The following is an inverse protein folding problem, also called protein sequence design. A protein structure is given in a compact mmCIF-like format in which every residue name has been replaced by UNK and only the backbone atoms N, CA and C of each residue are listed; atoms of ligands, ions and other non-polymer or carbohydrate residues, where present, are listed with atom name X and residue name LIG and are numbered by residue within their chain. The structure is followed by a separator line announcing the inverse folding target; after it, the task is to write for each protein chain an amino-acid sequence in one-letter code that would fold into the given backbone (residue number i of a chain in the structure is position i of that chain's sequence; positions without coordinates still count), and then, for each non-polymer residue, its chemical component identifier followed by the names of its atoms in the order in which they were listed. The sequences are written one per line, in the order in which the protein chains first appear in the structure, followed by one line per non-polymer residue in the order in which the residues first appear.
data_IF_900402350292
#
_entry.id   IF_900402350292
#
_cell.length_a   1.000
_cell.length_b   1.000
_cell.length_c   1.000
_cell.angle_alpha   90.00
_cell.angle_beta   90.00
_cell.angle_gamma   90.00
#
_symmetry.space_group_name_H-M   'P 1'
#
loop_
_entity.id
_entity.type
_entity.pdbx_description
1 polymer ?
#
# COMPACT_ATOMS: atom_id res chain seq x y z
N UNK A 1 -29.22 -40.19 0.48
CA UNK A 1 -27.90 -40.05 1.57
C UNK A 1 -28.04 -41.27 2.02
N UNK A 2 -26.91 -41.75 2.36
CA UNK A 2 -26.40 -43.40 2.84
C UNK A 2 -27.27 -43.28 4.50
N UNK A 3 -27.40 -44.49 4.80
CA UNK A 3 -28.21 -44.59 6.70
C UNK A 3 -27.19 -44.04 7.31
N UNK A 4 -25.96 -44.23 7.01
CA UNK A 4 -24.85 -43.68 8.04
C UNK A 4 -25.08 -42.56 8.03
N UNK A 5 -25.02 -41.59 7.61
CA UNK A 5 -24.63 -39.99 6.94
C UNK A 5 -26.06 -39.87 7.39
N UNK A 6 -27.24 -39.88 7.22
CA UNK A 6 -28.94 -40.22 7.74
C UNK A 6 -28.92 -40.30 9.04
N UNK A 7 -28.23 -41.21 9.70
CA UNK A 7 -28.29 -41.16 11.36
C UNK A 7 -27.54 -40.21 12.39
N UNK A 8 -25.99 -40.03 11.30
CA UNK A 8 -25.70 -38.76 12.21
C UNK A 8 -26.15 -37.93 11.62
N UNK A 9 -26.48 -37.42 10.90
CA UNK A 9 -27.64 -35.93 11.04
C UNK A 9 -28.59 -35.91 11.63
N UNK A 10 -29.23 -36.33 12.20
CA UNK A 10 -29.93 -36.91 13.34
C UNK A 10 -29.84 -36.68 14.41
N UNK A 11 -28.84 -37.74 14.67
CA UNK A 11 -28.32 -37.40 16.43
C UNK A 11 -27.78 -35.96 16.50
N UNK A 12 -27.29 -35.09 15.62
CA UNK A 12 -26.29 -34.28 15.67
C UNK A 12 -27.31 -33.06 15.61
N UNK A 13 -28.58 -33.21 14.99
CA UNK A 13 -30.11 -32.06 15.06
C UNK A 13 -30.71 -32.46 16.67
N UNK A 14 -30.54 -33.68 17.04
CA UNK A 14 -30.92 -33.99 18.41
C UNK A 14 -30.10 -33.81 19.79
N UNK A 15 -28.85 -33.41 19.27
CA UNK A 15 -28.16 -32.56 20.50
C UNK A 15 -27.85 -31.71 20.47
N UNK A 16 -27.38 -31.11 21.08
CA UNK A 16 -26.91 -29.44 21.32
C UNK A 16 -25.39 -28.98 21.19
N UNK A 17 -24.87 -30.14 20.65
CA UNK A 17 -23.81 -30.43 19.94
C UNK A 17 -23.08 -29.39 18.75
N UNK A 18 -24.20 -29.12 18.12
CA UNK A 18 -23.74 -28.03 16.61
C UNK A 18 -23.40 -26.46 17.00
N UNK A 19 -24.43 -26.48 18.35
CA UNK A 19 -24.51 -24.78 18.96
C UNK A 19 -23.43 -24.53 19.50
N UNK A 20 -23.02 -25.33 20.39
CA UNK A 20 -21.73 -25.56 21.42
C UNK A 20 -20.21 -25.76 20.19
N UNK A 21 -20.12 -25.66 19.46
CA UNK A 21 -19.36 -26.32 18.05
C UNK A 21 -19.10 -24.48 17.84
N UNK A 22 -20.36 -24.27 17.34
CA UNK A 22 -20.41 -22.52 16.54
C UNK A 22 -19.76 -21.41 17.60
N UNK A 23 -20.12 -21.91 19.02
CA UNK A 23 -19.37 -20.98 20.08
C UNK A 23 -18.29 -20.92 20.06
N UNK A 24 -17.19 -22.03 19.76
CA UNK A 24 -16.24 -22.01 19.53
C UNK A 24 -15.44 -21.32 18.43
N UNK A 25 -16.36 -21.18 17.37
CA UNK A 25 -15.57 -20.24 16.11
C UNK A 25 -16.02 -18.71 16.58
N UNK A 26 -16.96 -18.86 17.44
CA UNK A 26 -18.11 -17.20 17.50
C UNK A 26 -17.02 -16.47 18.25
N UNK A 27 -15.87 -17.19 19.28
CA UNK A 27 -15.18 -16.87 20.23
C UNK A 27 -14.18 -16.00 19.20
N UNK A 28 -13.26 -16.81 18.40
CA UNK A 28 -12.09 -16.48 17.33
C UNK A 28 -12.83 -15.30 16.72
N UNK A 29 -14.20 -15.45 16.39
CA UNK A 29 -14.90 -14.13 15.52
C UNK A 29 -14.84 -12.60 16.67
N UNK A 30 -14.61 -12.28 17.78
CA UNK A 30 -14.91 -11.16 18.52
C UNK A 30 -13.55 -10.63 18.71
N UNK A 31 -12.98 -10.58 17.71
CA UNK A 31 -12.12 -9.42 17.19
C UNK A 31 -12.24 -9.14 15.77
N UNK A 32 -13.32 -7.78 16.14
CA UNK A 32 -13.84 -6.86 15.21
C UNK A 32 -13.39 -5.87 15.03
N UNK A 33 -12.92 -4.80 13.83
CA UNK A 33 -12.52 -3.49 13.87
C UNK A 33 -13.74 -2.59 13.52
N UNK A 34 -14.17 -1.92 14.48
CA UNK A 34 -15.29 -0.87 14.89
C UNK A 34 -15.47 -0.43 13.26
N UNK A 35 -16.85 -0.37 12.96
CA UNK A 35 -16.97 0.28 11.53
C UNK A 35 -16.49 2.22 11.63
N UNK A 36 -16.02 2.70 12.51
CA UNK A 36 -15.51 4.40 12.64
C UNK A 36 -14.14 4.28 12.90
N UNK A 37 -13.51 3.38 12.90
CA UNK A 37 -12.15 3.26 12.92
C UNK A 37 -11.83 2.84 11.46
N UNK A 38 -10.58 3.47 11.30
CA UNK A 38 -9.83 3.59 10.29
C UNK A 38 -8.79 2.12 10.48
N UNK A 39 -7.94 1.70 9.88
CA UNK A 39 -7.30 0.61 10.02
C UNK A 39 -6.03 -0.19 8.40
N UNK A 40 -4.91 -0.76 9.47
CA UNK A 40 -4.35 -0.95 8.56
C UNK A 40 -3.97 -2.37 8.27
N UNK A 41 -3.87 -3.38 7.40
CA UNK A 41 -3.74 -4.59 6.68
C UNK A 41 -2.25 -4.67 6.40
N UNK A 42 -1.18 -5.42 7.06
CA UNK A 42 0.25 -5.12 6.65
C UNK A 42 0.30 -7.08 6.52
N UNK A 43 1.35 -6.96 5.50
CA UNK A 43 1.59 -8.18 4.73
C UNK A 43 3.06 -8.30 4.62
N UNK A 44 3.36 -9.77 5.67
CA UNK A 44 5.02 -9.58 4.97
C UNK A 44 5.10 -10.88 4.75
N UNK A 45 6.42 -11.19 3.88
CA UNK A 45 6.71 -12.56 3.16
C UNK A 45 7.36 -12.96 4.56
N UNK A 46 6.64 -14.71 4.47
CA UNK A 46 7.39 -15.40 5.20
C UNK A 46 8.85 -16.26 4.74
N UNK A 47 9.56 -15.79 5.73
CA UNK A 47 11.02 -16.75 5.21
C UNK A 47 11.80 -15.66 4.35
N UNK A 48 11.73 -14.80 3.37
CA UNK A 48 11.66 -14.19 2.38
C UNK A 48 13.79 -14.36 1.95
N UNK A 49 14.55 -14.37 3.00
CA UNK A 49 15.84 -14.43 2.97
C UNK A 49 15.79 -16.04 2.55
N UNK A 50 15.19 -17.13 2.68
CA UNK A 50 15.51 -17.90 1.85
C UNK A 50 14.85 -17.80 0.48
N UNK A 51 13.79 -17.13 0.21
CA UNK A 51 13.19 -16.91 -1.28
C UNK A 51 14.25 -16.70 -2.34
N UNK A 52 14.64 -15.48 -1.39
CA UNK A 52 16.03 -14.25 -2.06
C UNK A 52 17.44 -14.95 -2.03
N UNK A 53 17.76 -15.84 -2.19
CA UNK A 53 19.14 -16.74 -2.03
C UNK A 53 19.56 -16.74 -3.32
N UNK A 54 20.81 -16.08 -3.95
CA UNK A 54 21.02 -16.54 -5.49
C UNK A 54 20.86 -15.42 -6.20
N UNK A 55 19.86 -14.47 -5.79
CA UNK A 55 19.24 -13.45 -6.85
C UNK A 55 20.21 -12.50 -6.35
N UNK A 56 20.02 -11.06 -7.88
CA UNK A 56 20.70 -9.98 -7.35
C UNK A 56 20.58 -9.26 -6.19
N UNK A 57 21.83 -9.26 -5.67
CA UNK A 57 22.33 -8.09 -4.36
C UNK A 57 22.64 -6.74 -5.26
N UNK A 58 22.12 -6.00 -4.18
CA UNK A 58 21.29 -5.98 -2.78
C UNK A 58 19.67 -5.83 -2.96
N UNK A 59 19.29 -5.48 -4.41
CA UNK A 59 17.96 -5.39 -4.76
C UNK A 59 18.07 -6.03 -6.12
N UNK A 60 17.08 -6.98 -6.02
CA UNK A 60 16.68 -7.67 -7.50
C UNK A 60 15.30 -6.99 -7.52
N UNK A 61 15.46 -6.56 -9.50
CA UNK A 61 14.05 -5.77 -9.65
C UNK A 61 13.04 -6.32 -10.14
N UNK A 62 13.00 -8.36 -10.64
CA UNK A 62 11.85 -8.71 -10.63
C UNK A 62 11.43 -9.26 -9.56
N UNK A 63 12.03 -8.68 -8.47
CA UNK A 63 11.13 -9.40 -7.24
C UNK A 63 10.18 -8.07 -6.83
N UNK A 64 10.89 -7.10 -6.40
CA UNK A 64 10.63 -5.74 -6.73
C UNK A 64 9.07 -5.48 -7.62
N UNK A 65 8.99 -6.33 -9.20
CA UNK A 65 8.03 -5.83 -9.65
C UNK A 65 7.14 -7.19 -9.40
N UNK A 66 7.23 -7.96 -9.23
CA UNK A 66 6.22 -9.12 -8.47
C UNK A 66 5.40 -8.77 -7.29
N UNK A 67 6.63 -7.42 -6.50
CA UNK A 67 5.70 -7.22 -5.47
C UNK A 67 4.63 -6.03 -5.79
N UNK A 68 5.14 -5.18 -6.73
CA UNK A 68 4.52 -3.85 -7.32
C UNK A 68 3.06 -4.63 -7.74
N UNK A 69 3.22 -5.32 -8.49
CA UNK A 69 1.84 -6.13 -9.51
C UNK A 69 1.21 -6.58 -8.81
N UNK A 70 1.93 -7.45 -7.38
CA UNK A 70 0.54 -7.88 -6.08
C UNK A 70 0.13 -7.07 -5.86
N UNK A 71 0.70 -5.80 -5.28
CA UNK A 71 0.36 -4.41 -5.04
C UNK A 71 -1.13 -4.15 -5.28
N UNK A 72 -0.79 -4.33 -7.01
CA UNK A 72 -1.39 -3.29 -8.11
C UNK A 72 -3.30 -4.66 -7.75
N UNK A 73 -2.95 -5.42 -7.73
CA UNK A 73 -3.56 -7.13 -7.95
C UNK A 73 -4.54 -6.37 -6.33
N UNK A 74 -4.01 -6.55 -5.06
CA UNK A 74 -4.44 -5.98 -4.13
C UNK A 74 -5.69 -4.85 -3.75
N UNK A 75 -4.38 -3.46 -4.84
CA UNK A 75 -5.71 -2.58 -4.98
C UNK A 75 -6.81 -2.72 -5.87
N UNK A 76 -6.77 -3.40 -6.88
CA UNK A 76 -8.13 -3.69 -7.58
C UNK A 76 -9.16 -4.60 -7.22
N UNK A 77 -8.54 -5.44 -6.49
CA UNK A 77 -9.37 -6.43 -5.51
C UNK A 77 -10.03 -5.98 -4.23
N UNK A 78 -9.32 -5.55 -3.45
CA UNK A 78 -9.83 -5.18 -2.10
C UNK A 78 -10.11 -4.13 -1.42
N UNK A 79 -9.78 -3.18 -2.63
CA UNK A 79 -10.16 -1.50 -2.82
C UNK A 79 -9.68 -0.73 -1.87
N UNK A 80 -8.09 -0.87 -1.23
CA UNK A 80 -7.79 -0.06 -0.12
C UNK A 80 -7.60 1.75 -0.42
N UNK A 81 -7.62 2.30 0.35
CA UNK A 81 -7.67 3.71 0.01
C UNK A 81 -5.76 4.47 -0.86
N UNK A 82 -5.01 3.49 -0.16
CA UNK A 82 -3.69 3.55 -0.37
C UNK A 82 -3.31 2.65 0.13
N UNK A 83 -2.54 1.80 -1.16
CA UNK A 83 -1.36 0.89 -0.85
C UNK A 83 -0.04 1.15 -1.10
N UNK A 84 0.96 0.31 0.31
CA UNK A 84 2.34 1.02 -0.22
C UNK A 84 3.25 -0.37 0.46
N UNK A 85 4.41 -0.29 -0.88
CA UNK A 85 5.08 -1.70 -0.38
C UNK A 85 6.73 -1.44 -0.35
N UNK A 86 7.60 -1.98 0.11
CA UNK A 86 9.05 -1.99 0.23
C UNK A 86 9.34 -3.38 0.58
N UNK A 87 10.86 -3.64 -0.10
CA UNK A 87 11.30 -5.33 0.61
C UNK A 87 10.01 -6.18 -0.03
N UNK A 88 9.56 -7.05 0.79
CA UNK A 88 8.69 -7.89 1.19
C UNK A 88 7.67 -7.79 1.75
N UNK A 89 7.07 -6.25 2.44
CA UNK A 89 6.08 -5.71 3.11
C UNK A 89 5.25 -5.12 2.06
N UNK A 90 3.76 -5.81 2.03
CA UNK A 90 2.88 -4.44 1.84
C UNK A 90 2.09 -4.24 2.78
N UNK A 91 1.49 -3.06 3.01
CA UNK A 91 0.39 -2.28 3.79
C UNK A 91 -0.65 -1.63 2.84
N UNK A 92 -1.87 -2.19 3.40
CA UNK A 92 -2.77 -1.64 2.58
C UNK A 92 -4.04 -1.04 3.68
N UNK A 93 -4.28 0.44 3.38
CA UNK A 93 -4.92 1.68 4.24
C UNK A 93 -6.63 1.59 3.66
N UNK A 94 -7.13 1.40 4.84
CA UNK A 94 -8.79 1.28 4.95
C UNK A 94 -8.93 2.74 5.83
N UNK A 95 -9.68 3.34 5.03
CA UNK A 95 -10.70 4.38 6.14
C UNK A 95 -11.84 4.09 6.80
N UNK A 96 -12.65 4.61 7.59
CA UNK A 96 -13.85 4.45 8.29
C UNK A 96 -14.82 3.97 7.77
N UNK A 97 -15.45 2.92 7.93
CA UNK A 97 -16.97 2.74 6.88
C UNK A 97 -17.94 3.59 7.27
N UNK A 98 -17.97 4.25 8.20
CA UNK A 98 -18.78 5.58 9.54
C UNK A 98 -18.22 6.42 9.26
N UNK A 99 -18.77 7.28 9.63
CA UNK A 99 -18.56 8.99 10.31
C UNK A 99 -18.03 9.86 9.21
N UNK A 100 -17.35 11.06 9.47
CA UNK A 100 -17.15 12.06 8.29
C UNK A 100 -16.39 11.77 7.91
N UNK A 101 -15.26 10.98 8.06
CA UNK A 101 -14.09 10.55 7.37
C UNK A 101 -14.49 9.40 6.57
N UNK A 102 -15.66 8.93 6.32
CA UNK A 102 -15.99 7.56 5.29
C UNK A 102 -15.89 8.09 3.81
N UNK A 103 -15.49 6.89 3.08
CA UNK A 103 -15.47 6.73 1.67
C UNK A 103 -16.39 5.56 1.04
N UNK A 104 -17.58 6.37 0.64
CA UNK A 104 -18.31 5.43 -0.17
C UNK A 104 -18.09 5.56 -1.52
N UNK A 105 -17.87 3.90 -1.64
CA UNK A 105 -16.97 3.52 -2.95
C UNK A 105 -18.94 3.46 -4.11
N UNK A 106 -19.76 2.65 -2.97
CA UNK A 106 -21.09 2.73 -3.76
C UNK A 106 -21.95 4.07 -3.37
N UNK A 107 -21.97 4.79 -4.66
CA UNK A 107 -23.15 5.81 -5.04
C UNK A 107 -24.28 5.92 -4.90
N UNK A 108 -24.74 4.29 -4.87
CA UNK A 108 -25.91 3.92 -5.02
C UNK A 108 -26.45 3.63 -3.74
N UNK A 109 -27.71 4.51 -3.10
CA UNK A 109 -28.83 3.82 -2.28
C UNK A 109 -27.78 4.36 -0.51
N UNK A 110 -27.75 5.45 -0.34
CA UNK A 110 -27.27 6.08 1.25
C UNK A 110 -29.07 6.34 1.65
N UNK A 111 -29.15 4.58 2.17
CA UNK A 111 -30.40 4.63 3.61
C UNK A 111 -29.97 5.44 4.70
N UNK A 112 -30.25 6.48 4.92
CA UNK A 112 -30.22 7.49 6.25
C UNK A 112 -29.82 6.83 7.15
N UNK A 113 -30.02 5.55 7.94
CA UNK A 113 -29.59 4.87 8.82
C UNK A 113 -29.08 3.37 8.37
N UNK A 114 -28.44 3.33 7.30
CA UNK A 114 -27.52 2.12 6.68
C UNK A 114 -26.03 1.93 7.90
N UNK A 115 -25.82 0.95 8.84
CA UNK A 115 -24.84 0.97 8.87
C UNK A 115 -23.62 -0.01 7.63
N UNK A 116 -23.13 0.65 7.28
CA UNK A 116 -22.05 0.15 6.29
C UNK A 116 -20.72 -0.94 6.97
N UNK A 117 -20.76 -2.03 6.68
CA UNK A 117 -19.73 -2.91 7.51
C UNK A 117 -18.43 -2.55 6.78
N UNK A 118 -17.24 -2.84 7.54
CA UNK A 118 -15.39 -2.56 6.81
C UNK A 118 -16.03 -4.04 5.64
N UNK A 119 -15.12 -4.20 4.91
CA UNK A 119 -14.52 -5.32 4.23
C UNK A 119 -14.68 -6.78 5.35
N UNK A 120 -15.30 -7.72 4.95
CA UNK A 120 -15.41 -9.02 5.92
C UNK A 120 -16.35 -8.23 7.12
N UNK A 121 -17.11 -7.28 7.76
CA UNK A 121 -17.97 -6.90 8.79
C UNK A 121 -17.32 -6.81 9.76
N UNK A 122 -15.93 -6.12 9.09
CA UNK A 122 -14.54 -5.88 10.39
C UNK A 122 -13.45 -6.93 11.10
N UNK A 123 -14.45 -8.24 10.88
CA UNK A 123 -13.64 -9.21 11.25
C UNK A 123 -12.14 -9.78 10.79
N UNK A 124 -11.22 -9.48 12.38
CA UNK A 124 -9.66 -9.52 11.66
C UNK A 124 -9.12 -10.80 10.89
N UNK A 125 -9.45 -12.34 11.70
CA UNK A 125 -8.98 -12.99 10.44
C UNK A 125 -9.45 -13.12 9.84
N UNK A 126 -10.83 -12.74 9.32
CA UNK A 126 -10.93 -13.26 7.95
C UNK A 126 -10.39 -12.09 6.93
N UNK A 127 -10.16 -10.91 7.56
CA UNK A 127 -9.36 -9.81 6.92
C UNK A 127 -7.62 -10.15 6.64
N UNK A 128 -7.30 -10.54 7.34
CA UNK A 128 -5.73 -11.08 7.50
C UNK A 128 -5.68 -12.26 6.94
N UNK A 129 -6.41 -13.15 7.26
CA UNK A 129 -5.93 -15.00 6.34
C UNK A 129 -6.47 -14.52 5.00
N UNK A 130 -7.71 -14.37 4.31
CA UNK A 130 -8.33 -13.38 3.37
C UNK A 130 -6.78 -12.88 1.96
N UNK A 131 -6.63 -11.67 2.60
CA UNK A 131 -5.86 -11.18 2.20
C UNK A 131 -4.36 -11.88 2.19
N UNK A 132 -3.62 -11.95 2.96
CA UNK A 132 -2.57 -12.72 2.84
C UNK A 132 -2.43 -14.22 2.39
N UNK A 133 -3.40 -14.63 1.71
CA UNK A 133 -3.53 -15.72 0.73
C UNK A 133 -3.63 -15.44 -0.25
N UNK A 134 -4.81 -14.41 -0.72
CA UNK A 134 -4.51 -13.74 -2.22
C UNK A 134 -3.34 -12.82 -2.55
N UNK A 135 -2.43 -12.70 -1.79
CA UNK A 135 -1.36 -12.14 -1.88
C UNK A 135 -0.18 -12.96 -2.10
N UNK A 136 -0.29 -14.32 -1.51
CA UNK A 136 0.75 -15.48 -2.20
C UNK A 136 0.37 -15.84 -3.30
N UNK A 137 -1.13 -16.07 -3.63
CA UNK A 137 -1.62 -16.63 -4.84
C UNK A 137 -0.57 -15.54 -5.75
N UNK A 138 -0.82 -13.84 -5.84
CA UNK A 138 -0.52 -13.33 -6.95
C UNK A 138 0.98 -13.12 -6.83
N UNK A 139 1.65 -13.04 -5.86
CA UNK A 139 3.28 -12.79 -5.58
C UNK A 139 3.73 -14.04 -6.26
N UNK A 140 3.49 -15.52 -5.87
CA UNK A 140 4.04 -16.61 -6.82
C UNK A 140 3.34 -16.64 -8.08
N UNK A 141 2.36 -16.20 -8.42
CA UNK A 141 1.96 -15.89 -9.83
C UNK A 141 2.94 -14.91 -10.73
N UNK A 142 2.83 -13.80 -9.89
CA UNK A 142 3.74 -12.99 -11.17
C UNK A 142 5.63 -13.36 -10.97
N UNK A 143 6.00 -14.01 -9.76
CA UNK A 143 7.35 -14.13 -9.70
C UNK A 143 7.69 -15.01 -10.40
N UNK A 144 6.56 -16.03 -11.13
CA UNK A 144 6.88 -17.06 -12.00
C UNK A 144 6.65 -16.73 -13.58
N UNK A 145 6.46 -15.47 -13.81
CA UNK A 145 6.42 -14.48 -15.31
C UNK A 145 7.51 -13.72 -15.44
N UNK A 146 8.82 -14.24 -14.46
CA UNK A 146 9.75 -13.18 -14.66
C UNK A 146 10.59 -14.18 -15.30
N UNK A 147 11.82 -13.75 -15.77
CA UNK A 147 12.96 -14.10 -16.35
C UNK A 147 14.01 -14.31 -15.46
N UNK A 148 14.36 -16.30 -14.88
CA UNK A 148 15.26 -16.27 -14.01
C UNK A 148 16.50 -17.13 -14.93
N UNK A 149 16.62 -17.20 -16.54
CA UNK A 149 17.62 -17.70 -16.76
C UNK A 149 19.09 -17.20 -17.29
N UNK A 150 19.23 -16.22 -15.84
CA UNK A 150 20.74 -15.50 -15.43
C UNK A 150 20.91 -16.43 -14.33
N UNK A 151 20.13 -16.82 -13.83
CA UNK A 151 20.03 -17.93 -12.49
C UNK A 151 20.75 -18.87 -12.52
N UNK A 152 21.65 -19.34 -11.43
CA UNK A 152 22.25 -20.49 -11.22
C UNK A 152 21.08 -21.47 -11.37
N UNK A 153 20.83 -23.08 -12.04
CA UNK A 153 19.66 -23.45 -12.58
C UNK A 153 18.69 -24.14 -10.82
N UNK A 154 19.71 -24.45 -9.93
CA UNK A 154 18.52 -24.29 -8.79
C UNK A 154 18.02 -22.73 -7.81
N UNK A 155 18.75 -22.20 -8.11
CA UNK A 155 17.97 -20.34 -8.00
C UNK A 155 16.83 -20.59 -8.61
N UNK A 156 16.98 -20.93 -10.18
CA UNK A 156 15.81 -20.58 -11.16
C UNK A 156 14.76 -21.35 -10.60
N UNK A 157 15.26 -22.36 -10.31
CA UNK A 157 13.99 -23.84 -9.84
C UNK A 157 13.06 -23.33 -8.77
N UNK A 158 14.20 -23.08 -7.93
CA UNK A 158 13.57 -22.13 -6.35
C UNK A 158 12.55 -21.41 -7.04
N UNK A 159 12.72 -20.20 -7.57
CA UNK A 159 11.86 -18.82 -8.29
C UNK A 159 10.34 -19.64 -8.98
N UNK A 160 11.03 -20.03 -9.38
CA UNK A 160 9.71 -21.24 -10.80
C UNK A 160 8.86 -21.52 -10.18
N UNK A 161 9.29 -22.65 -8.93
CA UNK A 161 8.18 -23.24 -8.32
C UNK A 161 7.94 -22.72 -6.93
N UNK A 162 8.34 -21.62 -6.30
CA UNK A 162 7.91 -20.78 -5.19
C UNK A 162 6.63 -21.02 -4.61
N UNK A 163 6.93 -21.21 -3.23
CA UNK A 163 5.61 -21.49 -2.44
C UNK A 163 5.60 -20.19 -1.32
N UNK A 164 6.12 -19.05 -1.97
CA UNK A 164 6.16 -17.81 -0.64
C UNK A 164 4.88 -17.61 -0.24
N UNK A 165 5.24 -18.03 0.97
CA UNK A 165 3.94 -17.20 2.18
C UNK A 165 3.67 -15.94 2.31
N UNK A 166 2.57 -15.54 2.73
CA UNK A 166 2.84 -13.92 4.03
C UNK A 166 1.97 -14.65 4.90
N UNK A 167 2.59 -13.67 5.98
CA UNK A 167 1.67 -13.22 7.10
C UNK A 167 0.75 -12.32 6.88
N UNK A 168 0.07 -12.07 7.64
CA UNK A 168 -1.38 -11.11 7.80
C UNK A 168 -1.54 -10.36 8.91
N UNK A 169 -1.74 -9.49 9.09
CA UNK A 169 -2.15 -8.38 10.18
C UNK A 169 -2.77 -7.34 9.95
N UNK A 170 -4.08 -7.68 10.67
CA UNK A 170 -5.04 -6.15 10.42
C UNK A 170 -5.41 -5.88 11.99
N UNK A 171 -5.05 -4.43 11.94
CA UNK A 171 -5.49 -3.71 13.32
C UNK A 171 -5.82 -2.45 13.16
N UNK A 172 -7.18 -2.16 13.69
CA UNK A 172 -7.35 -0.54 14.21
C UNK A 172 -6.59 0.35 14.55
N UNK A 173 -6.73 2.11 13.88
CA UNK A 173 -5.86 2.79 14.38
C UNK A 173 -6.33 3.88 14.26
N UNK A 174 -5.79 5.28 15.05
CA UNK A 174 -6.90 6.57 15.08
C UNK A 174 -6.56 6.95 13.50
N UNK A 175 -7.37 8.35 13.09
CA UNK A 175 -7.37 8.20 11.65
C UNK A 175 -5.77 8.89 11.54
N UNK A 176 -5.00 9.41 12.53
CA UNK A 176 -4.24 10.71 12.72
C UNK A 176 -2.42 10.01 12.78
N UNK A 177 -2.58 8.22 12.75
CA UNK A 177 -1.68 7.23 12.48
C UNK A 177 -1.94 6.73 11.68
N UNK A 178 -2.83 6.73 10.78
CA UNK A 178 -2.63 6.29 9.08
C UNK A 178 -1.23 6.47 8.55
N UNK A 179 -1.17 7.89 8.15
CA UNK A 179 0.31 7.93 7.99
C UNK A 179 1.33 7.73 8.51
N UNK A 180 1.11 7.69 9.95
CA UNK A 180 2.40 6.99 10.71
C UNK A 180 2.75 5.80 10.44
N UNK A 181 1.90 4.94 10.34
CA UNK A 181 1.54 3.61 10.36
C UNK A 181 2.87 3.63 9.16
N UNK A 182 2.15 4.04 7.96
CA UNK A 182 3.22 4.11 6.67
C UNK A 182 4.50 4.48 6.91
N UNK A 183 4.55 6.02 7.49
CA UNK A 183 5.88 6.61 7.64
C UNK A 183 6.97 6.00 8.49
N UNK A 184 6.65 5.36 9.45
CA UNK A 184 7.89 4.31 10.28
C UNK A 184 7.93 3.47 9.52
N UNK A 185 6.90 2.72 8.43
CA UNK A 185 7.75 1.60 7.39
C UNK A 185 8.78 2.25 6.75
N UNK A 186 8.41 3.19 5.85
CA UNK A 186 8.94 3.93 4.77
C UNK A 186 10.60 4.93 5.42
N UNK A 187 10.33 5.49 6.49
CA UNK A 187 11.25 6.38 6.65
C UNK A 187 12.53 6.11 7.96
N UNK A 188 11.93 5.00 8.67
CA UNK A 188 12.50 4.06 9.78
C UNK A 188 12.86 3.15 9.23
N UNK A 189 12.27 2.12 8.86
CA UNK A 189 12.24 0.38 8.89
C UNK A 189 12.87 0.20 7.40
N UNK A 190 12.08 0.53 6.71
CA UNK A 190 12.17 0.70 4.72
C UNK A 190 13.89 0.92 4.67
N UNK A 191 14.17 2.11 4.79
CA UNK A 191 15.50 3.32 5.13
C UNK A 191 16.48 2.72 5.71
N UNK A 192 16.40 1.70 6.94
CA UNK A 192 17.58 1.36 7.64
C UNK A 192 18.11 0.10 6.92
N UNK A 193 16.90 -0.86 6.23
CA UNK A 193 17.17 -1.83 6.07
C UNK A 193 17.66 -1.44 4.20
N UNK A 194 17.59 -0.94 3.87
CA UNK A 194 17.56 -0.45 2.45
C UNK A 194 19.20 0.05 2.41
N UNK A 195 19.79 0.86 3.28
CA UNK A 195 21.04 1.36 3.61
C UNK A 195 22.16 0.33 3.75
N UNK A 196 21.17 -0.24 4.90
CA UNK A 196 21.96 -2.20 5.09
C UNK A 196 22.34 -2.95 4.53
N UNK A 197 21.06 -3.06 3.65
CA UNK A 197 21.92 -4.22 1.81
C UNK A 197 22.85 -3.56 1.73
N UNK A 198 22.44 -2.43 0.91
CA UNK A 198 23.54 -1.11 0.02
C UNK A 198 25.18 -1.35 1.00
N UNK A 199 25.10 -1.12 2.36
CA UNK A 199 26.20 -1.40 2.96
C UNK A 199 26.74 -2.62 2.64
N UNK A 200 25.96 -3.85 3.05
CA UNK A 200 26.36 -4.89 3.32
C UNK A 200 27.11 -5.93 1.71
N UNK A 201 26.48 -4.49 0.32
CA UNK A 201 27.09 -4.89 -1.04
C UNK A 201 28.11 -4.70 -1.08
N UNK A 202 28.43 -3.30 -0.55
CA UNK A 202 29.94 -2.39 -0.27
C UNK A 202 30.87 -2.70 0.36
N UNK A 203 30.75 -3.44 1.30
CA UNK A 203 31.47 -3.14 2.58
C UNK A 203 31.99 -4.67 3.04
N UNK A 204 32.57 -4.71 3.43
CA UNK A 204 33.13 -6.76 4.06
C UNK A 204 32.14 -6.38 5.44
N UNK A 205 31.83 -7.46 5.59
CA UNK A 205 30.86 -8.16 6.59
C UNK A 205 31.29 -7.72 7.88
N UNK A 206 32.79 -8.23 8.76
CA UNK A 206 33.11 -7.93 9.61
C UNK A 206 33.25 -6.40 10.08
N UNK A 207 32.83 -5.19 8.94
CA UNK A 207 32.76 -3.71 9.10
C UNK A 207 31.73 -3.17 9.33
N UNK A 208 30.62 -4.20 9.31
CA UNK A 208 29.65 -3.45 9.43
C UNK A 208 28.73 -4.30 11.16
N UNK A 209 29.69 -5.30 11.48
CA UNK A 209 28.87 -6.04 13.08
C UNK A 209 28.95 -4.83 13.83
N UNK A 210 27.86 -4.58 14.44
CA UNK A 210 27.76 -3.43 15.86
C UNK A 210 27.56 -2.26 14.99
N UNK A 211 27.62 -1.58 13.72
CA UNK A 211 27.30 -0.47 13.46
C UNK A 211 25.95 -0.51 13.21
N UNK A 212 25.43 1.25 13.97
CA UNK A 212 23.93 1.56 13.51
C UNK A 212 24.42 2.69 12.03
N UNK A 213 22.99 2.40 11.78
CA UNK A 213 22.67 3.26 10.61
C UNK A 213 24.14 4.84 10.20
N UNK A 214 24.16 5.52 10.91
CA UNK A 214 24.67 7.10 10.61
C UNK A 214 26.03 6.08 10.87
N UNK A 215 27.11 5.00 11.22
CA UNK A 215 28.28 5.21 11.07
C UNK A 215 28.19 3.88 9.87
N UNK A 216 27.35 3.57 9.46
CA UNK A 216 27.51 3.07 7.82
C UNK A 216 27.33 3.68 6.92
N UNK A 217 26.47 4.70 7.10
CA UNK A 217 26.47 6.00 5.99
C UNK A 217 27.63 6.46 6.13
N UNK A 218 28.71 6.87 6.91
CA UNK A 218 30.12 7.51 7.30
C UNK A 218 31.24 6.02 6.37
N UNK A 219 31.23 5.00 6.69
CA UNK A 219 31.83 4.09 6.31
C UNK A 219 32.04 3.82 4.48
N UNK A 220 30.51 4.46 3.89
CA UNK A 220 30.26 4.04 2.49
C UNK A 220 30.79 5.51 2.31
N UNK A 221 30.51 6.82 2.69
CA UNK A 221 31.13 7.51 2.50
C UNK A 221 32.65 7.73 1.87
N UNK A 222 33.06 7.34 3.26
CA UNK A 222 34.69 6.73 3.02
C UNK A 222 35.24 6.34 1.54
N UNK A 223 34.14 5.50 1.46
CA UNK A 223 34.73 4.50 -0.19
C UNK A 223 33.87 5.21 -1.05
N UNK A 224 33.54 7.16 -0.91
CA UNK A 224 33.21 7.42 -2.34
C UNK A 224 31.68 6.73 -2.68
N UNK A 225 30.76 6.04 -1.59
CA UNK A 225 29.63 5.80 -2.17
C UNK A 225 28.23 5.96 -1.76
N UNK A 226 27.16 6.40 -1.98
CA UNK A 226 26.33 7.02 -1.09
C UNK A 226 25.11 6.01 -1.62
N UNK A 227 24.09 5.46 -1.17
CA UNK A 227 22.89 4.76 -1.24
C UNK A 227 21.82 5.57 -1.94
N UNK A 228 21.78 6.82 -1.27
CA UNK A 228 20.68 8.31 -1.62
C UNK A 228 21.59 8.43 -3.19
N UNK A 229 22.06 8.42 -3.56
CA UNK A 229 22.60 8.52 -5.08
C UNK A 229 22.13 7.20 -5.95
N UNK A 230 23.18 6.12 -5.55
CA UNK A 230 23.24 5.37 -6.16
C UNK A 230 22.05 4.12 -6.14
N UNK A 231 21.11 3.80 -5.45
CA UNK A 231 19.74 3.22 -4.79
C UNK A 231 18.67 3.94 -5.54
N UNK A 232 17.63 3.41 -6.46
CA UNK A 232 16.37 3.57 -6.95
C UNK A 232 15.54 4.44 -5.98
N UNK A 233 14.63 4.68 -6.14
CA UNK A 233 13.90 5.47 -4.81
C UNK A 233 12.67 4.45 -4.15
N UNK A 234 12.32 3.46 -5.39
CA UNK A 234 11.66 2.75 -5.08
C UNK A 234 12.10 1.36 -4.10
N UNK A 235 13.91 1.12 -4.20
CA UNK A 235 14.82 0.64 -2.96
C UNK A 235 14.50 1.23 -1.79
N UNK A 236 14.62 2.66 -1.72
CA UNK A 236 15.32 3.67 -0.81
C UNK A 236 13.80 3.81 0.12
N UNK A 237 12.83 4.68 -0.63
CA UNK A 237 11.28 4.77 0.14
C UNK A 237 10.65 4.04 -0.26
N UNK A 238 10.29 2.98 -0.64
CA UNK A 238 9.29 2.10 -1.46
C UNK A 238 8.41 2.63 -2.61
N UNK A 239 7.69 2.00 -2.65
CA UNK A 239 6.25 2.33 -3.71
C UNK A 239 4.99 2.88 -3.18
N UNK A 240 4.73 3.63 -3.09
CA UNK A 240 2.98 4.02 -3.03
C UNK A 240 2.14 3.52 -4.45
N UNK A 241 1.07 3.27 -4.21
CA UNK A 241 -0.01 2.80 -5.04
C UNK A 241 -1.58 3.60 -4.64
N UNK A 242 -2.14 4.62 -5.96
CA UNK A 242 -2.55 5.23 -5.40
C UNK A 242 -3.89 4.72 -7.28
N UNK A 243 -4.95 5.26 -6.74
CA UNK A 243 -6.07 5.46 -8.05
C UNK A 243 -5.37 6.64 -8.60
N UNK A 244 -6.11 7.08 -9.28
CA UNK A 244 -5.74 8.94 -10.12
C UNK A 244 -6.92 8.24 -11.70
N UNK A 245 -7.28 9.51 -11.86
CA UNK A 245 -8.22 9.25 -12.91
C UNK A 245 -7.06 10.55 -14.01
N UNK A 246 -7.49 10.30 -15.31
CA UNK A 246 -6.87 10.61 -16.39
C UNK A 246 -8.32 10.87 -17.37
N UNK A 247 -7.83 11.91 -18.37
CA UNK A 247 -8.64 12.13 -19.65
C UNK A 247 -8.06 11.21 -21.00
N UNK A 248 -8.60 10.69 -21.93
CA UNK A 248 -8.30 10.07 -22.87
C UNK A 248 -9.36 10.55 -23.76
N UNK A 249 -8.64 10.73 -25.20
CA UNK A 249 -9.62 11.54 -26.67
C UNK A 249 -10.70 10.00 -26.38
N UNK A 250 -11.58 10.61 -26.87
CA UNK A 250 -12.76 9.65 -27.05
C UNK A 250 -12.58 8.73 -28.54
N UNK A 251 -12.30 7.61 -28.28
CA UNK A 251 -12.46 6.81 -29.48
C UNK A 251 -13.53 6.27 -29.69
N UNK A 252 -13.95 6.26 -31.28
CA UNK A 252 -15.25 5.70 -31.57
C UNK A 252 -15.39 4.58 -31.38
N UNK A 253 -16.17 3.86 -30.42
CA UNK A 253 -17.09 2.46 -30.74
C UNK A 253 -17.65 1.98 -31.56
N UNK A 254 -17.38 1.50 -32.60
CA UNK A 254 -18.37 0.93 -34.04
C UNK A 254 -19.52 -0.12 -32.65
N UNK A 255 -20.28 1.09 -32.42
CA UNK A 255 -21.70 0.56 -32.15
C UNK A 255 -23.03 0.50 -32.72
N UNK A 256 -23.78 -0.98 -33.09
CA UNK A 256 -24.67 -0.96 -33.80
C UNK A 256 -26.04 -0.32 -33.66
N UNK A 257 -25.96 1.06 -33.98
CA UNK A 257 -27.19 2.47 -33.65
C UNK A 257 -27.24 3.34 -34.39
N UNK A 258 -28.15 3.78 -35.18
CA UNK A 258 -27.76 4.49 -36.55
C UNK A 258 -28.46 6.07 -36.12
N UNK A 259 -27.85 6.03 -34.91
CA UNK A 259 -27.87 7.49 -34.24
C UNK A 259 -26.00 7.85 -34.30
N UNK A 260 -26.44 9.09 -34.39
CA UNK A 260 -24.99 10.06 -34.63
C UNK A 260 -24.84 10.30 -33.05
N UNK A 261 -23.76 9.58 -32.28
CA UNK A 261 -23.94 10.01 -30.47
C UNK A 261 -22.88 11.81 -30.65
N UNK A 262 -23.27 12.62 -30.32
CA UNK A 262 -22.52 13.79 -29.61
C UNK A 262 -21.33 13.11 -28.63
N UNK A 263 -20.27 12.55 -29.24
CA UNK A 263 -19.51 12.04 -28.32
C UNK A 263 -18.49 12.93 -27.47
N UNK A 264 -18.56 13.11 -25.96
CA UNK A 264 -17.53 13.92 -25.42
C UNK A 264 -15.64 13.85 -25.98
N UNK A 265 -15.39 15.12 -26.47
CA UNK A 265 -14.01 15.41 -26.99
C UNK A 265 -12.70 13.88 -25.48
N UNK A 266 -13.46 13.94 -24.40
CA UNK A 266 -12.61 13.38 -24.07
C UNK A 266 -13.78 12.38 -23.23
N UNK A 267 -13.08 11.34 -22.26
CA UNK A 267 -13.46 10.74 -21.79
C UNK A 267 -12.52 10.33 -20.44
N UNK A 268 -13.07 10.63 -18.76
CA UNK A 268 -12.31 10.59 -18.08
C UNK A 268 -12.19 8.62 -17.55
N UNK A 269 -10.89 7.99 -17.27
CA UNK A 269 -10.64 7.01 -17.24
C UNK A 269 -9.83 6.32 -15.64
N UNK A 270 -9.71 5.30 -15.25
CA UNK A 270 -9.40 5.50 -13.96
C UNK A 270 -8.33 4.51 -14.30
N UNK A 271 -6.71 4.42 -13.57
CA UNK A 271 -5.89 3.76 -13.07
C UNK A 271 -5.05 4.03 -12.02
N UNK A 272 -4.27 2.56 -11.80
CA UNK A 272 -3.53 2.68 -10.83
C UNK A 272 -1.71 3.73 -10.85
N UNK A 273 -1.81 4.37 -10.26
CA UNK A 273 -0.78 5.16 -10.32
C UNK A 273 0.70 4.85 -8.97
N UNK A 274 1.84 4.50 -9.64
CA UNK A 274 2.81 4.17 -8.58
C UNK A 274 3.45 5.70 -8.10
N UNK A 275 4.20 6.07 -7.48
CA UNK A 275 5.10 7.24 -6.56
C UNK A 275 5.96 6.27 -5.65
N UNK A 276 7.04 7.17 -6.21
CA UNK A 276 8.39 6.95 -4.71
C UNK A 276 9.16 8.06 -4.23
N UNK A 277 8.40 8.73 -3.37
CA UNK A 277 8.98 9.82 -2.64
C UNK A 277 9.45 9.77 -1.17
N UNK A 278 10.46 10.76 -0.76
CA UNK A 278 10.98 10.62 0.57
C UNK A 278 9.61 11.16 1.48
N UNK A 279 9.02 10.65 2.49
CA UNK A 279 8.28 11.07 3.06
C UNK A 279 8.57 12.36 3.66
N UNK A 280 9.99 12.62 4.38
CA UNK A 280 10.13 13.17 5.64
C UNK A 280 10.17 14.77 4.86
N UNK A 281 10.17 14.48 3.73
CA UNK A 281 10.11 15.92 2.80
C UNK A 281 8.35 16.92 3.19
N UNK A 282 7.79 15.82 3.74
CA UNK A 282 6.07 15.85 3.95
C UNK A 282 5.76 16.45 5.34
N UNK A 283 4.64 17.70 5.72
CA UNK A 283 4.94 17.67 6.96
C UNK A 283 3.35 16.62 7.29
N UNK A 284 3.07 16.16 8.69
CA UNK A 284 2.25 14.99 9.15
C UNK A 284 0.87 15.31 8.26
N UNK A 285 0.59 16.44 8.32
CA UNK A 285 -1.15 17.02 7.82
C UNK A 285 -0.99 16.32 6.57
N UNK A 286 -0.12 16.93 5.54
CA UNK A 286 0.38 16.07 3.80
C UNK A 286 0.34 15.01 4.07
N UNK A 287 0.98 14.11 4.75
CA UNK A 287 0.83 12.76 4.94
C UNK A 287 -0.08 12.29 5.11
N UNK A 288 -0.61 12.35 5.89
CA UNK A 288 -2.11 12.22 6.36
C UNK A 288 -3.47 12.55 5.20
N UNK A 289 -3.33 13.63 4.34
CA UNK A 289 -4.28 13.95 3.69
C UNK A 289 -3.98 12.95 2.09
N UNK A 290 -2.50 13.15 1.78
CA UNK A 290 -2.26 11.89 0.59
C UNK A 290 -2.90 10.81 1.39
N UNK A 291 -2.68 10.24 2.60
CA UNK A 291 -2.34 8.62 2.67
C UNK A 291 -4.24 8.69 2.92
N UNK A 292 -5.01 9.56 3.13
CA UNK A 292 -6.89 9.15 3.64
C UNK A 292 -7.12 9.92 2.23
N UNK A 293 -6.93 10.31 1.23
CA UNK A 293 -7.87 11.00 -0.05
C UNK A 293 -8.18 9.72 -0.79
N UNK A 294 -9.03 9.35 -1.90
CA UNK A 294 -9.06 8.32 -2.73
C UNK A 294 -8.53 8.07 -3.79
N UNK A 295 -7.96 9.37 -4.14
CA UNK A 295 -7.25 9.35 -5.64
C UNK A 295 -6.10 9.94 -5.36
N UNK A 296 -4.67 9.68 -6.19
CA UNK A 296 -3.94 10.22 -6.40
C UNK A 296 -4.01 12.03 -6.90
N UNK A 297 -4.26 13.05 -5.80
CA UNK A 297 -4.20 14.38 -5.85
C UNK A 297 -2.64 14.87 -6.79
N UNK A 298 -3.51 15.50 -7.97
CA UNK A 298 -1.78 16.11 -8.28
C UNK A 298 -1.67 17.44 -8.31
N UNK A 299 -2.81 17.95 -6.34
CA UNK A 299 -2.03 19.15 -5.82
C UNK A 299 -2.52 19.01 -4.75
N UNK A 300 -1.65 19.58 -3.83
CA UNK A 300 -1.77 19.57 -1.85
C UNK A 300 -3.12 20.04 -1.57
N UNK A 301 -3.85 19.10 -0.69
CA UNK A 301 -5.16 19.69 -0.06
C UNK A 301 -5.40 21.19 0.03
N UNK A 302 -6.17 21.79 -0.54
CA UNK A 302 -5.93 23.41 -0.32
C UNK A 302 -5.98 23.73 1.06
N UNK A 303 -5.48 23.99 1.96
CA UNK A 303 -5.23 24.73 3.26
C UNK A 303 -6.36 26.17 2.96
N UNK A 304 -7.46 26.16 3.33
CA UNK A 304 -8.42 27.08 3.58
C UNK A 304 -7.76 28.58 4.41
N UNK A 305 -6.97 29.14 4.01
CA UNK A 305 -6.49 30.38 4.58
C UNK A 305 -7.72 31.52 5.03
N UNK A 306 -8.83 31.52 4.99
CA UNK A 306 -9.57 32.25 5.66
C UNK A 306 -10.44 32.15 6.59
N UNK A 307 -10.13 32.57 7.57
CA UNK A 307 -10.55 32.93 8.97
C UNK A 307 -9.46 33.77 9.99
N UNK A 308 -9.33 35.12 9.79
CA UNK A 308 -9.10 35.94 10.77
C UNK A 308 -8.75 36.80 10.73
N UNK A 309 -9.89 38.15 10.56
CA UNK A 309 -10.18 39.42 10.42
C UNK A 309 -9.83 39.82 12.00
N UNK A 310 -8.74 40.48 12.73
CA UNK A 310 -9.75 41.88 13.66
C UNK A 310 -8.37 42.20 14.34
N UNK A 311 -7.75 43.13 13.99
CA UNK A 311 -7.42 44.56 14.75
C UNK A 311 -6.16 44.70 15.49
N UNK A 312 -5.26 45.13 14.92
CA UNK A 312 -4.06 45.82 15.50
C UNK A 312 -4.46 46.89 16.19
N UNK A 313 -3.77 48.37 16.99
CA UNK A 313 -2.12 48.37 17.36
C UNK A 313 -2.40 48.64 18.79
N UNK A 314 -0.85 48.90 19.20
CA UNK A 314 0.21 49.18 19.11
C UNK A 314 1.55 48.92 19.58
N UNK A 315 2.83 49.32 19.59
CA UNK A 315 4.07 49.65 20.28
C UNK A 315 4.65 48.21 20.70
N UNK A 316 6.05 48.01 20.33
CA UNK A 316 7.08 48.87 19.98
C UNK A 316 8.13 47.53 19.93
N UNK A 317 9.15 47.80 18.88
CA UNK A 317 10.74 47.70 18.81
C UNK A 317 11.24 46.49 18.08
N UNK A 318 11.43 46.39 17.00
CA UNK A 318 12.51 45.56 15.81
C UNK A 318 13.33 44.40 16.56
N UNK A 319 13.05 43.71 15.80
CA UNK A 319 13.89 43.31 14.54
C UNK A 319 14.07 41.95 13.56
N UNK A 320 13.26 42.45 12.42
CA UNK A 320 12.56 41.28 11.56
C UNK A 320 13.24 41.70 10.61
N UNK A 321 14.13 40.41 10.25
CA UNK A 321 15.14 39.83 8.76
C UNK A 321 13.91 39.71 8.14
N UNK A 322 13.41 40.12 6.68
CA UNK A 322 12.50 40.10 4.96
C UNK A 322 12.43 38.76 5.02
N UNK A 323 11.35 38.14 5.87
CA UNK A 323 10.69 37.24 4.73
C UNK A 323 10.19 37.25 3.33
N UNK A 324 11.18 36.74 2.39
CA UNK A 324 10.72 36.90 1.25
C UNK A 324 9.79 36.06 0.85
N UNK A 325 8.67 36.88 -0.02
CA UNK A 325 7.64 36.16 -0.52
C UNK A 325 7.43 35.35 -1.42
N UNK A 326 8.11 34.30 -2.17
CA UNK A 326 8.84 33.35 -2.52
C UNK A 326 8.58 32.36 -2.58
N UNK A 327 7.27 31.33 -1.49
CA UNK A 327 7.10 30.31 -1.85
C UNK A 327 6.45 29.48 -2.73
N UNK A 328 7.30 28.87 -3.70
CA UNK A 328 6.81 27.94 -4.69
C UNK A 328 5.31 27.42 -4.69
N UNK A 329 4.41 27.37 -5.49
CA UNK A 329 3.31 26.81 -5.75
C UNK A 329 3.62 25.11 -6.37
N UNK A 330 3.60 24.31 -5.27
CA UNK A 330 4.95 22.80 -5.43
C UNK A 330 4.07 21.93 -6.37
N UNK A 331 4.63 21.32 -7.84
CA UNK A 331 4.38 20.03 -8.67
C UNK A 331 4.38 18.72 -7.53
N UNK A 332 3.26 18.17 -7.47
CA UNK A 332 4.01 16.72 -7.36
C UNK A 332 4.85 15.96 -8.25
N UNK A 333 5.51 15.19 -8.29
CA UNK A 333 6.21 15.02 -8.74
C UNK A 333 5.48 14.71 -10.28
N UNK A 334 6.27 14.83 -11.93
CA UNK A 334 5.79 14.60 -12.90
C UNK A 334 5.78 13.60 -12.97
N UNK A 335 4.74 13.27 -14.32
CA UNK A 335 4.16 12.31 -14.65
C UNK A 335 5.08 11.19 -15.20
N UNK A 336 6.39 11.77 -15.37
CA UNK A 336 7.61 11.30 -16.25
C UNK A 336 8.42 10.11 -15.40
N UNK A 337 7.85 9.46 -14.77
CA UNK A 337 8.59 8.32 -14.21
C UNK A 337 7.36 7.34 -13.88
N UNK A 338 6.86 7.63 -15.26
CA UNK A 338 5.72 5.76 -15.29
C UNK A 338 6.29 4.88 -16.17
N UNK A 339 7.11 4.15 -15.96
CA UNK A 339 7.47 2.80 -16.76
C UNK A 339 5.58 2.49 -17.38
N UNK A 340 6.01 2.24 -18.79
CA UNK A 340 4.87 1.45 -19.26
C UNK A 340 4.69 -0.28 -18.71
N UNK A 341 4.04 -0.55 -17.32
CA UNK A 341 3.76 -1.65 -16.51
C UNK A 341 2.73 -1.75 -17.96
N UNK A 342 2.67 -2.94 -18.88
CA UNK A 342 1.33 -3.60 -20.09
C UNK A 342 0.14 -3.87 -18.92
N UNK A 343 0.48 -4.24 -17.74
CA UNK A 343 -0.13 -4.89 -17.01
C UNK A 343 -1.34 -3.80 -15.91
N UNK A 344 -1.81 -3.10 -16.59
CA UNK A 344 -2.98 -1.83 -16.62
C UNK A 344 -4.66 -2.45 -16.34
N UNK A 345 -4.61 -3.01 -15.13
CA UNK A 345 -6.14 -3.36 -15.27
C UNK A 345 -7.24 -2.44 -15.71
N UNK A 346 -7.50 -2.96 -16.89
CA UNK A 346 -8.74 -2.18 -17.86
C UNK A 346 -10.31 -2.27 -16.83
N UNK A 347 -10.18 -1.19 -16.05
CA UNK A 347 -11.67 -1.35 -15.30
C UNK A 347 -12.60 -0.34 -16.15
#
# INVERSE_FOLDING_TARGET
MPLSASRALRQMYASNEPSRLKTYEAAGELLVIPPESPFVVRLDGVSFYRLTKGVTKPFDLRITRAMRRTAMDLMSHFSPTTVYTQSDEISLVYLPAMGPQSVNHDKQKRRPNAVFPHLYAGRIIKIASTIASYTAVRFNYHLQQEDWTDLAPQHQRTLLNATACFDGRAFACSYEDLANQIFWRSNFDGLRNAVSHFAQSVLPAGTLQGRNLTQQLELLAERGRSPFAEVEPCHMWGTWLKRETYQMPASAKRGRSRAIPVMPAFVTRRRIRFGCFNWADYTPAQRLAFTAAPLWLDRAPDVDVSTNTSAAPAGSLESSLDVDASLPQFPWPPKSAIEDDPYQPQF
#
